data_IF_021289653165
#
_entry.id   IF_021289653165
#
_cell.length_a   1.000
_cell.length_b   1.000
_cell.length_c   1.000
_cell.angle_alpha   90.00
_cell.angle_beta   90.00
_cell.angle_gamma   90.00
#
_symmetry.space_group_name_H-M   'P 1'
#
loop_
_entity.id
_entity.type
_entity.pdbx_description
1 polymer ?
#
# COMPACT_ATOMS: atom_id res chain seq x y z
N UNK A 1 29.16 -42.29 -21.85
CA UNK A 1 27.91 -41.08 -21.83
C UNK A 1 28.57 -39.93 -21.37
N UNK A 2 29.06 -39.61 -21.68
CA UNK A 2 30.20 -37.98 -21.48
C UNK A 2 29.82 -36.69 -21.94
N UNK A 3 28.73 -36.82 -22.45
CA UNK A 3 28.22 -35.99 -23.54
C UNK A 3 27.14 -35.22 -23.39
N UNK A 4 26.32 -35.23 -22.30
CA UNK A 4 25.24 -34.53 -21.73
C UNK A 4 25.21 -33.86 -20.17
N UNK A 5 26.91 -33.68 -19.99
CA UNK A 5 26.98 -32.99 -18.89
C UNK A 5 27.45 -31.81 -18.88
N UNK A 6 27.67 -32.01 -19.86
CA UNK A 6 28.38 -29.99 -20.23
C UNK A 6 27.29 -28.99 -21.06
N UNK A 7 26.06 -29.91 -21.51
CA UNK A 7 25.12 -28.39 -21.86
C UNK A 7 24.46 -27.93 -20.74
N UNK A 8 24.40 -28.96 -19.57
CA UNK A 8 23.45 -28.16 -18.37
C UNK A 8 24.46 -27.39 -17.01
N UNK A 9 26.04 -26.57 -17.98
CA UNK A 9 26.67 -25.75 -17.12
C UNK A 9 26.95 -24.63 -18.31
N UNK A 10 26.18 -24.65 -19.13
CA UNK A 10 26.26 -23.40 -20.47
C UNK A 10 24.55 -23.00 -20.07
N UNK A 11 23.74 -23.21 -19.07
CA UNK A 11 22.04 -22.13 -19.30
C UNK A 11 22.41 -21.66 -17.77
N UNK A 12 23.24 -22.06 -17.44
CA UNK A 12 23.50 -21.05 -16.22
C UNK A 12 24.42 -19.88 -15.80
N UNK A 13 24.84 -19.27 -17.18
CA UNK A 13 25.42 -18.10 -17.43
C UNK A 13 24.96 -17.18 -18.38
N UNK A 14 23.43 -17.57 -18.59
CA UNK A 14 22.80 -16.68 -19.27
C UNK A 14 21.80 -15.86 -18.62
N UNK A 15 22.07 -15.58 -17.22
CA UNK A 15 21.16 -14.70 -16.28
C UNK A 15 22.24 -13.96 -15.61
N UNK A 16 22.84 -13.45 -16.29
CA UNK A 16 23.89 -12.70 -15.34
C UNK A 16 24.38 -11.47 -16.28
N UNK A 17 23.66 -10.92 -17.58
CA UNK A 17 24.18 -9.96 -18.28
C UNK A 17 23.01 -9.20 -19.19
N UNK A 18 21.97 -8.93 -18.35
CA UNK A 18 21.27 -7.94 -18.97
C UNK A 18 20.92 -6.48 -17.78
N UNK A 19 22.04 -5.99 -16.73
CA UNK A 19 21.94 -5.03 -16.29
C UNK A 19 22.81 -3.43 -17.56
N UNK A 20 21.69 -3.00 -18.19
CA UNK A 20 21.76 -1.99 -19.11
C UNK A 20 23.26 -1.28 -18.54
N UNK A 21 24.17 -1.39 -19.20
CA UNK A 21 25.62 -0.67 -18.80
C UNK A 21 24.79 0.69 -19.18
N UNK A 22 24.61 1.03 -17.70
CA UNK A 22 24.47 3.14 -18.50
C UNK A 22 25.72 3.46 -18.38
N UNK A 23 25.98 4.37 -18.61
CA UNK A 23 27.57 5.29 -18.65
C UNK A 23 27.81 5.10 -17.60
N UNK A 24 29.01 4.95 -16.74
CA UNK A 24 28.57 5.65 -15.23
C UNK A 24 29.02 7.53 -15.58
N UNK A 25 28.00 7.76 -14.22
CA UNK A 25 27.81 9.04 -14.49
C UNK A 25 29.39 9.84 -14.58
N UNK A 26 29.39 11.00 -15.24
CA UNK A 26 30.75 11.62 -14.81
C UNK A 26 30.09 13.17 -14.07
N UNK A 27 30.71 13.86 -13.36
CA UNK A 27 30.47 14.82 -12.91
C UNK A 27 31.91 15.86 -12.56
N UNK A 28 32.23 16.82 -13.53
CA UNK A 28 32.90 17.33 -13.65
C UNK A 28 32.69 19.21 -13.33
N UNK A 29 32.91 19.73 -12.52
CA UNK A 29 33.20 21.33 -11.68
C UNK A 29 34.26 22.13 -11.37
N UNK A 30 34.38 23.15 -11.71
CA UNK A 30 35.07 24.23 -11.08
C UNK A 30 34.75 24.43 -9.55
N UNK A 31 35.67 24.39 -8.72
CA UNK A 31 35.59 24.49 -7.07
C UNK A 31 36.35 25.22 -7.07
N UNK A 32 36.19 26.60 -6.26
CA UNK A 32 36.52 27.71 -5.22
C UNK A 32 38.01 26.77 -4.25
N UNK A 33 38.96 26.96 -4.60
CA UNK A 33 39.87 26.28 -4.19
C UNK A 33 40.61 27.12 -2.75
N UNK A 34 40.52 28.88 -2.71
CA UNK A 34 41.19 30.03 -2.06
C UNK A 34 40.49 30.64 -1.92
N UNK A 35 40.40 31.60 -0.59
CA UNK A 35 39.80 33.00 -0.41
C UNK A 35 40.31 33.78 -1.33
N UNK A 36 41.01 33.82 -2.73
CA UNK A 36 41.17 35.20 -3.04
C UNK A 36 40.44 34.41 -4.63
N UNK A 37 39.75 33.85 -4.58
CA UNK A 37 38.96 33.23 -5.61
C UNK A 37 39.33 32.19 -6.93
N UNK A 38 40.56 31.65 -6.54
CA UNK A 38 41.06 30.47 -7.29
C UNK A 38 40.02 29.78 -7.36
N UNK A 39 39.65 29.09 -8.84
CA UNK A 39 39.29 27.63 -9.03
C UNK A 39 40.32 26.70 -9.34
N UNK A 40 39.97 25.33 -9.35
CA UNK A 40 40.51 24.31 -9.67
C UNK A 40 39.53 23.19 -10.08
N UNK A 41 39.44 22.54 -11.38
CA UNK A 41 38.68 21.54 -12.25
C UNK A 41 38.77 20.29 -11.23
N UNK A 42 37.78 19.80 -10.70
CA UNK A 42 37.00 18.48 -10.15
C UNK A 42 36.38 17.36 -11.24
N UNK A 43 36.73 16.51 -10.93
CA UNK A 43 35.86 15.34 -11.59
C UNK A 43 36.11 14.10 -10.72
N UNK A 44 34.79 13.37 -11.36
CA UNK A 44 34.46 12.13 -10.39
C UNK A 44 33.36 11.65 -11.50
N UNK A 45 33.89 10.16 -11.26
CA UNK A 45 33.14 9.16 -11.83
C UNK A 45 32.21 8.29 -10.94
N UNK A 46 31.01 7.89 -11.26
CA UNK A 46 29.84 7.22 -10.84
C UNK A 46 30.25 5.54 -10.33
N UNK A 47 30.49 5.20 -9.35
CA UNK A 47 31.51 4.10 -8.58
C UNK A 47 33.02 4.54 -7.97
N UNK A 48 33.60 5.61 -8.41
CA UNK A 48 34.87 5.94 -7.53
C UNK A 48 33.95 6.38 -5.65
N UNK A 49 35.41 6.76 -4.94
CA UNK A 49 35.05 6.83 -3.43
C UNK A 49 35.20 8.45 -3.62
N UNK A 50 33.89 9.08 -3.31
CA UNK A 50 34.08 10.33 -3.60
C UNK A 50 34.66 10.93 -2.72
N UNK A 51 35.15 10.39 -1.09
CA UNK A 51 35.94 10.88 -0.09
C UNK A 51 36.97 10.77 -0.51
N UNK A 52 37.79 10.08 -1.05
CA UNK A 52 39.20 9.72 -1.20
C UNK A 52 39.22 10.73 -2.58
N UNK A 53 38.62 10.34 -3.39
CA UNK A 53 38.71 11.68 -4.70
C UNK A 53 38.89 13.30 -4.39
N UNK A 54 37.73 14.04 -3.07
CA UNK A 54 37.56 15.07 -2.52
C UNK A 54 38.83 15.41 -1.73
N UNK A 55 39.64 14.36 -1.02
CA UNK A 55 40.31 14.45 0.13
C UNK A 55 41.38 14.62 -0.76
N UNK A 56 41.94 14.07 -2.01
CA UNK A 56 43.48 14.27 -2.38
C UNK A 56 43.49 15.73 -3.67
N UNK A 57 42.05 16.24 -4.46
CA UNK A 57 41.78 17.07 -4.87
C UNK A 57 41.42 18.63 -3.95
N UNK A 58 41.67 18.65 -2.48
CA UNK A 58 42.06 19.24 -1.72
C UNK A 58 43.08 19.56 -1.00
N UNK A 59 44.13 18.50 -1.03
CA UNK A 59 45.05 18.20 -0.39
C UNK A 59 46.10 18.57 -1.64
N UNK A 60 46.24 18.74 -2.81
CA UNK A 60 46.84 19.48 -4.34
C UNK A 60 46.16 21.21 -4.28
N UNK A 61 45.23 21.41 -3.66
CA UNK A 61 44.75 22.92 -4.37
C UNK A 61 44.15 23.67 -3.19
N UNK A 62 44.32 22.86 -1.78
CA UNK A 62 44.06 24.30 -0.90
C UNK A 62 45.22 24.12 0.18
N UNK A 63 44.95 24.68 1.14
CA UNK A 63 45.86 24.81 2.78
C UNK A 63 45.14 23.66 3.60
N UNK A 64 46.15 22.87 4.87
CA UNK A 64 45.56 22.02 5.11
C UNK A 64 44.61 22.56 6.24
N UNK A 65 44.87 23.77 6.62
CA UNK A 65 43.70 24.18 7.77
C UNK A 65 42.58 24.37 6.94
N UNK A 66 42.01 23.67 5.92
CA UNK A 66 40.76 24.81 4.70
C UNK A 66 40.52 22.97 4.59
N UNK A 67 41.33 22.03 4.40
CA UNK A 67 40.87 20.28 4.27
C UNK A 67 39.54 20.16 4.43
N UNK A 68 39.10 20.06 5.77
CA UNK A 68 37.95 19.47 5.96
C UNK A 68 36.66 20.82 5.55
N UNK A 69 36.96 21.86 5.27
CA UNK A 69 35.66 22.46 4.36
C UNK A 69 36.15 22.32 3.37
N UNK A 70 36.98 22.29 2.04
CA UNK A 70 36.89 22.28 0.81
C UNK A 70 36.56 20.30 0.78
N UNK A 71 36.69 19.65 1.65
CA UNK A 71 36.14 18.51 1.45
C UNK A 71 34.69 18.34 1.97
N UNK A 72 34.31 19.01 2.36
CA UNK A 72 32.46 19.38 2.77
C UNK A 72 32.30 19.85 1.35
N UNK A 73 32.76 20.81 0.82
CA UNK A 73 32.04 21.71 0.21
C UNK A 73 31.80 21.07 -1.39
N UNK A 74 33.03 20.14 -1.64
CA UNK A 74 33.18 18.88 -3.24
C UNK A 74 32.44 18.25 -2.92
N UNK A 75 31.94 17.59 -2.11
CA UNK A 75 31.09 16.44 -1.31
C UNK A 75 29.45 16.91 -1.58
N UNK A 76 29.03 18.44 -0.93
CA UNK A 76 27.95 19.13 -1.33
C UNK A 76 27.63 19.53 -2.43
N UNK A 77 28.98 19.93 -3.71
CA UNK A 77 29.04 20.22 -4.84
C UNK A 77 28.71 18.75 -5.72
N UNK A 78 29.20 18.03 -5.18
CA UNK A 78 28.70 16.53 -6.11
C UNK A 78 27.57 15.77 -5.86
N UNK A 79 26.94 15.94 -4.68
CA UNK A 79 25.87 16.04 -4.20
C UNK A 79 24.83 16.80 -4.79
N UNK A 80 25.12 18.15 -4.84
CA UNK A 80 24.07 18.56 -5.92
C UNK A 80 24.48 18.48 -7.29
N UNK A 81 25.18 18.14 -7.63
CA UNK A 81 25.32 17.97 -9.51
C UNK A 81 24.52 16.65 -9.73
N UNK A 82 24.54 15.50 -8.95
CA UNK A 82 23.73 14.48 -8.37
C UNK A 82 22.42 14.78 -8.44
N UNK A 83 21.91 15.84 -7.38
CA UNK A 83 20.76 16.17 -7.97
C UNK A 83 20.07 17.34 -9.10
N UNK A 84 21.05 18.04 -9.45
CA UNK A 84 20.85 18.30 -10.93
C UNK A 84 20.79 17.49 -12.18
N UNK A 85 20.68 16.25 -11.90
CA UNK A 85 19.65 15.87 -12.67
C UNK A 85 18.04 16.20 -12.60
N UNK A 86 17.77 16.82 -13.03
CA UNK A 86 16.28 17.01 -13.16
C UNK A 86 15.80 15.60 -12.77
N UNK A 87 15.01 15.76 -11.54
CA UNK A 87 14.21 14.40 -11.49
C UNK A 87 12.86 14.89 -12.14
N UNK A 88 12.45 13.42 -13.13
CA UNK A 88 12.02 14.00 -13.96
C UNK A 88 10.46 14.61 -13.76
N UNK A 89 10.21 15.95 -14.29
CA UNK A 89 9.05 16.54 -13.91
C UNK A 89 7.86 16.17 -14.63
N UNK A 90 7.10 15.34 -14.27
CA UNK A 90 5.60 14.51 -14.83
C UNK A 90 5.26 16.36 -15.06
N UNK A 91 4.87 17.00 -16.59
CA UNK A 91 4.48 17.74 -16.47
C UNK A 91 2.72 17.75 -17.23
N UNK A 92 1.81 18.33 -16.77
CA UNK A 92 0.32 17.94 -17.24
C UNK A 92 -0.09 19.51 -17.54
N UNK A 93 -0.70 19.54 -18.69
CA UNK A 93 -1.65 20.37 -19.09
C UNK A 93 -2.96 20.28 -18.34
N UNK A 94 -3.36 21.24 -18.20
CA UNK A 94 -4.96 21.08 -16.94
C UNK A 94 -5.50 22.33 -17.68
N UNK A 95 -6.70 22.18 -18.33
CA UNK A 95 -7.86 23.19 -18.85
C UNK A 95 -9.00 23.76 -17.23
N UNK A 96 -8.49 24.71 -17.02
CA UNK A 96 -8.80 25.06 -15.56
C UNK A 96 -10.53 25.88 -15.64
N UNK A 97 -10.39 26.66 -16.99
CA UNK A 97 -11.97 27.40 -17.29
C UNK A 97 -11.63 27.16 -19.03
N UNK A 98 -13.27 27.45 -19.68
CA UNK A 98 -13.06 27.37 -21.03
C UNK A 98 -12.15 28.02 -21.41
N UNK A 99 -11.91 28.37 -21.43
CA UNK A 99 -10.44 29.65 -22.15
C UNK A 99 -9.17 29.84 -21.63
N UNK A 100 -9.19 28.90 -20.94
CA UNK A 100 -7.56 29.17 -19.66
C UNK A 100 -7.33 27.90 -19.64
N UNK A 101 -5.72 27.52 -19.66
CA UNK A 101 -4.57 26.19 -19.70
C UNK A 101 -3.63 26.53 -18.22
N UNK A 102 -3.30 25.81 -17.51
CA UNK A 102 -2.39 25.68 -16.61
C UNK A 102 -1.42 24.50 -16.71
N UNK A 103 -0.46 24.52 -16.28
CA UNK A 103 0.60 23.78 -16.01
C UNK A 103 0.74 23.01 -14.97
N UNK A 104 0.51 21.70 -14.38
CA UNK A 104 0.26 21.04 -13.54
C UNK A 104 1.88 20.07 -13.22
N UNK A 105 2.60 20.79 -12.26
CA UNK A 105 4.24 19.67 -13.15
C UNK A 105 4.64 18.77 -11.11
N UNK A 106 4.57 17.70 -11.59
CA UNK A 106 5.31 16.77 -10.33
C UNK A 106 6.54 16.52 -10.56
N UNK A 107 7.38 16.72 -9.12
CA UNK A 107 8.61 16.18 -9.10
C UNK A 107 8.69 14.94 -8.64
N UNK A 108 10.03 13.83 -8.66
CA UNK A 108 9.75 12.77 -8.67
C UNK A 108 10.44 12.90 -7.25
N UNK A 109 9.65 12.09 -5.85
CA UNK A 109 9.99 12.31 -4.69
C UNK A 109 9.02 13.30 -3.90
N UNK A 110 8.40 13.98 -4.59
CA UNK A 110 7.20 15.40 -3.89
C UNK A 110 6.44 14.19 -3.84
N UNK A 111 5.25 14.99 -3.13
CA UNK A 111 4.31 14.85 -2.88
C UNK A 111 3.26 15.36 -3.62
N UNK A 112 2.89 14.43 -4.81
CA UNK A 112 1.78 14.52 -6.23
C UNK A 112 0.63 15.20 -5.33
N UNK A 113 0.17 14.39 -4.42
CA UNK A 113 -1.45 14.68 -3.21
C UNK A 113 -1.35 16.02 -3.41
N UNK A 114 -0.54 16.61 -2.29
CA UNK A 114 -0.42 17.95 -1.68
C UNK A 114 -0.01 19.30 -3.04
N UNK A 115 0.78 18.45 -3.92
CA UNK A 115 0.97 19.34 -4.90
C UNK A 115 -0.17 19.69 -5.89
N UNK A 116 -1.22 18.74 -6.37
CA UNK A 116 -2.08 18.80 -7.02
C UNK A 116 -3.30 19.68 -6.07
N UNK A 117 -2.98 18.99 -4.52
CA UNK A 117 -4.43 20.02 -4.11
C UNK A 117 -4.00 21.45 -4.09
N UNK A 118 -2.73 22.20 -3.91
CA UNK A 118 -2.69 23.56 -4.03
C UNK A 118 -2.75 23.96 -5.15
N UNK A 119 -2.44 22.99 -6.42
CA UNK A 119 -2.83 23.57 -7.81
C UNK A 119 -4.17 24.11 -7.69
N UNK A 120 -4.84 22.87 -7.32
CA UNK A 120 -6.13 23.09 -7.41
C UNK A 120 -7.03 24.19 -6.79
N UNK A 121 -6.67 24.17 -5.32
CA UNK A 121 -6.66 25.52 -4.35
C UNK A 121 -6.44 26.65 -5.20
N UNK A 122 -5.72 26.82 -6.40
CA UNK A 122 -5.39 28.41 -6.50
C UNK A 122 -6.39 28.56 -8.21
N UNK A 123 -7.15 27.48 -8.48
CA UNK A 123 -8.17 27.30 -9.52
C UNK A 123 -9.22 27.27 -9.92
N UNK A 124 -9.66 26.29 -8.51
CA UNK A 124 -10.87 26.13 -8.53
C UNK A 124 -11.73 26.34 -7.43
N UNK A 125 -12.78 26.63 -7.17
CA UNK A 125 -14.23 26.82 -5.79
C UNK A 125 -13.55 26.00 -4.75
N UNK A 126 -13.54 26.26 -3.54
CA UNK A 126 -13.08 25.25 -2.54
C UNK A 126 -14.03 23.41 -2.37
N UNK A 127 -15.41 23.93 -2.49
CA UNK A 127 -15.76 22.59 -2.89
C UNK A 127 -15.25 22.08 -3.60
N UNK A 128 -14.99 22.20 -4.81
CA UNK A 128 -14.79 21.80 -5.72
C UNK A 128 -13.18 21.19 -5.92
N UNK A 129 -12.28 21.69 -4.79
CA UNK A 129 -10.70 21.00 -4.66
C UNK A 129 -10.71 19.89 -4.53
N UNK A 130 -11.16 19.12 -3.76
CA UNK A 130 -11.43 17.68 -3.77
C UNK A 130 -11.54 16.93 -5.32
N UNK A 131 -11.94 17.62 -5.85
CA UNK A 131 -12.47 16.69 -7.01
C UNK A 131 -11.60 16.97 -8.28
N UNK A 132 -11.40 18.54 -8.33
CA UNK A 132 -9.98 18.52 -9.05
C UNK A 132 -8.56 18.23 -9.00
N UNK A 133 -8.17 18.28 -7.63
CA UNK A 133 -7.00 17.17 -7.12
C UNK A 133 -6.98 16.04 -7.58
N UNK A 134 -8.09 15.32 -7.32
CA UNK A 134 -8.72 13.97 -7.70
C UNK A 134 -8.49 13.28 -9.26
N UNK A 135 -8.52 14.22 -10.37
CA UNK A 135 -8.49 14.13 -11.63
C UNK A 135 -6.99 14.10 -12.04
N UNK A 136 -6.22 15.34 -10.93
CA UNK A 136 -5.45 15.63 -11.73
C UNK A 136 -4.10 14.72 -11.44
N UNK A 137 -4.17 13.92 -10.12
CA UNK A 137 -3.91 12.89 -9.64
C UNK A 137 -3.72 11.56 -10.17
N UNK A 138 -4.62 11.58 -11.35
CA UNK A 138 -5.32 10.50 -11.68
C UNK A 138 -4.35 10.88 -13.31
N UNK A 139 -4.72 11.89 -13.44
CA UNK A 139 -3.84 12.36 -15.12
C UNK A 139 -2.37 11.86 -14.85
N UNK A 140 -2.19 12.13 -13.58
CA UNK A 140 -0.67 12.28 -13.52
C UNK A 140 0.19 11.05 -13.57
N UNK A 141 -0.62 9.84 -12.94
CA UNK A 141 -0.79 8.53 -12.49
C UNK A 141 -0.72 7.94 -13.76
N UNK A 142 -1.74 8.32 -14.63
CA UNK A 142 -1.80 7.84 -16.14
C UNK A 142 -1.01 8.18 -17.30
N UNK A 143 -0.27 9.45 -17.14
CA UNK A 143 0.72 10.18 -18.21
C UNK A 143 2.00 9.31 -17.74
N UNK A 144 2.41 8.89 -16.12
CA UNK A 144 3.37 8.42 -15.89
C UNK A 144 4.07 7.13 -16.35
N UNK A 145 2.17 6.01 -16.52
CA UNK A 145 2.13 4.95 -16.85
C UNK A 145 2.13 4.59 -18.13
N UNK A 146 1.95 5.88 -18.87
CA UNK A 146 1.95 6.02 -20.54
C UNK A 146 3.30 6.27 -20.61
N UNK A 147 4.54 6.81 -20.01
CA UNK A 147 5.51 7.18 -20.47
C UNK A 147 6.65 5.92 -19.99
N UNK A 148 6.05 5.08 -18.94
CA UNK A 148 6.83 3.69 -18.68
C UNK A 148 6.36 2.89 -19.54
N UNK A 149 5.47 2.45 -20.19
CA UNK A 149 4.70 1.69 -21.50
C UNK A 149 5.78 2.29 -22.83
N UNK A 150 5.66 3.71 -22.75
CA UNK A 150 6.38 3.31 -23.99
C UNK A 150 8.29 3.40 -23.68
N UNK A 151 8.95 3.35 -23.04
CA UNK A 151 10.27 3.01 -22.89
C UNK A 151 10.75 1.40 -23.03
N UNK A 152 9.01 0.58 -22.47
CA UNK A 152 9.22 -0.74 -23.42
C UNK A 152 8.56 -1.21 -24.37
N UNK A 153 7.91 -0.22 -25.06
CA UNK A 153 7.39 -0.44 -26.50
C UNK A 153 7.87 -0.37 -27.66
N UNK A 154 9.41 0.01 -27.05
CA UNK A 154 10.40 0.23 -28.69
C UNK A 154 10.72 -1.31 -29.46
N UNK A 155 9.51 -1.98 -29.48
CA UNK A 155 9.56 -3.24 -30.86
C UNK A 155 8.19 -3.22 -31.50
N UNK A 156 7.77 -3.03 -32.28
CA UNK A 156 6.83 -3.59 -33.30
C UNK A 156 5.61 -3.06 -33.35
N UNK A 157 5.09 -2.29 -34.05
CA UNK A 157 3.99 -2.06 -34.59
C UNK A 157 3.44 -2.39 -36.12
N UNK A 158 3.28 -3.30 -36.14
CA UNK A 158 1.88 -3.58 -37.56
C UNK A 158 1.45 -4.87 -37.41
N UNK A 159 -0.18 -4.91 -37.28
CA UNK A 159 -0.75 -4.78 -38.49
C UNK A 159 -2.45 -5.08 -38.02
N UNK A 160 -3.30 -4.42 -38.91
CA UNK A 160 -4.40 -3.91 -39.09
C UNK A 160 -5.39 -5.24 -39.17
N UNK A 161 -6.49 -4.62 -39.00
CA UNK A 161 -7.73 -4.93 -39.24
C UNK A 161 -8.95 -5.57 -39.06
N UNK A 162 -9.85 -5.10 -38.58
CA UNK A 162 -11.55 -5.49 -38.79
C UNK A 162 -12.10 -6.64 -38.63
N UNK A 163 -13.39 -6.68 -37.75
CA UNK A 163 -14.40 -7.33 -38.22
C UNK A 163 -15.76 -7.08 -37.46
N UNK A 164 -16.41 -6.31 -38.04
CA UNK A 164 -18.08 -5.75 -37.59
C UNK A 164 -18.63 -6.69 -38.09
N UNK A 165 -19.80 -7.04 -37.13
CA UNK A 165 -21.01 -8.05 -38.01
C UNK A 165 -21.39 -8.92 -36.43
N UNK A 166 -22.60 -9.02 -36.14
CA UNK A 166 -24.00 -8.59 -35.97
C UNK A 166 -24.94 -9.19 -35.27
N UNK A 167 -25.89 -9.11 -35.56
CA UNK A 167 -27.34 -8.76 -34.56
C UNK A 167 -28.05 -9.85 -34.29
N UNK A 168 -29.10 -10.34 -33.95
CA UNK A 168 -30.17 -11.31 -33.86
C UNK A 168 -30.14 -12.69 -33.27
N UNK A 169 -30.51 -12.45 -32.13
CA UNK A 169 -32.01 -12.57 -31.57
C UNK A 169 -32.81 -13.41 -31.67
N UNK A 170 -33.92 -13.96 -30.60
CA UNK A 170 -34.81 -15.07 -30.54
C UNK A 170 -34.53 -16.46 -29.77
N UNK A 171 -35.35 -17.24 -28.90
CA UNK A 171 -36.46 -17.10 -28.61
C UNK A 171 -36.47 -18.03 -27.03
N UNK A 172 -36.73 -17.25 -25.60
CA UNK A 172 -37.92 -18.38 -25.21
C UNK A 172 -39.21 -18.54 -25.74
N UNK A 173 -39.96 -19.81 -25.30
CA UNK A 173 -40.18 -19.82 -24.19
C UNK A 173 -41.06 -21.27 -23.74
N UNK A 174 -41.83 -21.09 -22.57
CA UNK A 174 -42.39 -22.07 -21.48
C UNK A 174 -41.93 -23.30 -21.02
N UNK A 175 -41.94 -23.39 -19.47
CA UNK A 175 -43.49 -23.56 -18.58
C UNK A 175 -43.70 -24.93 -18.21
N UNK A 176 -43.12 -25.16 -17.17
CA UNK A 176 -44.50 -26.39 -16.68
C UNK A 176 -43.89 -26.80 -15.31
N UNK A 177 -44.41 -26.19 -14.37
CA UNK A 177 -44.28 -26.65 -13.26
C UNK A 177 -45.69 -27.58 -13.25
N UNK A 178 -46.27 -28.77 -11.99
CA UNK A 178 -46.43 -28.56 -10.95
C UNK A 178 -45.95 -29.68 -9.86
N UNK A 179 -46.45 -29.70 -8.64
CA UNK A 179 -47.22 -30.25 -7.40
C UNK A 179 -45.76 -31.19 -6.24
N UNK A 180 -45.52 -30.12 -4.97
CA UNK A 180 -45.24 -30.72 -4.16
C UNK A 180 -46.09 -32.36 -3.52
N UNK A 181 -45.27 -32.84 -2.92
CA UNK A 181 -46.23 -33.32 -1.37
C UNK A 181 -44.75 -33.39 -0.27
N UNK A 182 -45.53 -33.26 0.84
CA UNK A 182 -45.24 -33.50 2.25
C UNK A 182 -44.12 -33.99 2.72
N UNK A 183 -43.39 -33.48 3.86
CA UNK A 183 -42.87 -33.31 4.89
C UNK A 183 -43.07 -35.15 5.81
N UNK A 184 -42.10 -35.95 6.46
CA UNK A 184 -41.81 -35.72 7.77
C UNK A 184 -40.34 -36.30 8.53
N UNK A 185 -40.49 -35.29 9.68
CA UNK A 185 -39.32 -36.01 10.83
C UNK A 185 -38.38 -36.04 11.03
N UNK A 186 -38.02 -35.19 11.87
CA UNK A 186 -36.30 -35.19 12.74
C UNK A 186 -36.00 -36.84 12.72
N UNK A 187 -34.51 -36.85 12.28
CA UNK A 187 -33.27 -37.68 12.57
C UNK A 187 -31.95 -36.67 13.13
N UNK A 188 -31.39 -37.26 14.25
CA UNK A 188 -30.12 -36.61 14.88
C UNK A 188 -28.95 -37.49 13.87
N UNK A 189 -28.02 -36.33 13.77
CA UNK A 189 -26.85 -36.56 12.29
C UNK A 189 -25.66 -37.49 13.88
N UNK A 190 -25.09 -38.93 13.35
CA UNK A 190 -24.49 -39.72 13.84
C UNK A 190 -23.05 -39.24 14.28
N UNK A 191 -22.53 -39.31 15.51
CA UNK A 191 -21.49 -39.07 16.51
C UNK A 191 -20.04 -38.61 14.90
N UNK A 192 -19.47 -37.31 14.86
CA UNK A 192 -18.50 -37.32 14.44
C UNK A 192 -17.39 -37.70 14.73
N UNK A 193 -16.24 -38.46 13.85
CA UNK A 193 -15.21 -39.30 13.87
C UNK A 193 -14.48 -37.75 14.67
N UNK A 194 -13.58 -37.90 15.53
CA UNK A 194 -11.89 -36.79 15.27
C UNK A 194 -10.75 -37.56 14.83
N UNK A 195 -10.89 -36.82 13.96
CA UNK A 195 -9.20 -36.54 12.90
C UNK A 195 -8.76 -35.75 13.71
N UNK A 196 -7.42 -36.46 14.09
CA UNK A 196 -6.66 -35.85 14.50
C UNK A 196 -5.51 -34.69 14.24
N UNK A 197 -5.50 -33.45 15.01
CA UNK A 197 -4.76 -32.53 14.68
C UNK A 197 -3.19 -32.46 14.50
N UNK A 198 -2.54 -32.08 13.24
CA UNK A 198 -1.09 -32.13 12.95
C UNK A 198 -0.46 -31.21 14.54
N UNK A 199 1.18 -31.00 14.72
CA UNK A 199 1.65 -30.79 15.94
C UNK A 199 1.45 -28.88 15.21
N UNK A 200 1.12 -28.08 16.84
CA UNK A 200 0.48 -26.82 17.14
C UNK A 200 1.52 -25.73 16.62
N UNK A 201 1.90 -25.11 15.60
CA UNK A 201 2.24 -23.82 15.46
C UNK A 201 2.09 -22.93 16.68
N UNK A 202 2.62 -21.81 17.29
CA UNK A 202 2.37 -21.00 18.12
C UNK A 202 1.27 -19.96 17.72
N UNK A 203 0.18 -19.71 18.05
CA UNK A 203 -0.81 -19.12 17.21
C UNK A 203 -0.26 -17.62 17.26
N UNK A 204 -0.54 -16.68 16.37
CA UNK A 204 -0.02 -15.60 16.29
C UNK A 204 -0.86 -14.70 16.66
N UNK A 205 -0.72 -13.71 17.21
CA UNK A 205 -1.46 -12.38 17.65
C UNK A 205 -2.75 -11.64 16.95
N UNK A 206 -3.06 -12.21 15.80
CA UNK A 206 -3.94 -12.02 15.23
C UNK A 206 -5.17 -13.34 15.60
N UNK A 207 -4.42 -14.75 16.07
CA UNK A 207 -5.37 -15.66 16.09
C UNK A 207 -5.34 -15.42 17.02
N UNK A 208 -4.84 -15.00 18.47
CA UNK A 208 -5.33 -14.54 19.60
C UNK A 208 -6.54 -14.16 19.28
N UNK A 209 -6.30 -12.82 18.60
CA UNK A 209 -7.69 -11.90 19.25
C UNK A 209 -8.37 -12.35 18.43
N UNK A 210 -8.85 -12.93 16.68
CA UNK A 210 -10.32 -13.50 16.15
C UNK A 210 -10.40 -14.81 15.72
N UNK A 211 -9.73 -15.64 16.95
CA UNK A 211 -9.10 -17.00 16.94
C UNK A 211 -8.62 -17.69 15.56
N UNK A 212 -8.09 -18.60 15.29
CA UNK A 212 -7.18 -19.29 14.27
C UNK A 212 -7.54 -19.60 13.23
N UNK A 213 -9.02 -19.63 12.78
CA UNK A 213 -9.86 -19.77 11.69
C UNK A 213 -11.04 -17.71 11.22
N UNK A 214 -10.62 -17.92 10.10
CA UNK A 214 -12.10 -16.70 9.22
C UNK A 214 -12.68 -17.51 8.97
N UNK A 215 -13.82 -16.82 7.98
CA UNK A 215 -14.53 -17.29 7.22
C UNK A 215 -14.49 -16.55 6.49
N UNK A 216 -14.04 -17.50 5.28
CA UNK A 216 -14.38 -16.46 3.80
C UNK A 216 -15.66 -16.27 3.33
N UNK A 217 -15.61 -15.92 1.93
CA UNK A 217 -16.91 -15.98 1.01
C UNK A 217 -17.00 -17.18 0.55
N UNK A 218 -18.44 -17.91 1.26
CA UNK A 218 -18.84 -19.26 0.61
C UNK A 218 -18.78 -20.35 1.69
N UNK A 219 -17.89 -19.49 2.93
CA UNK A 219 -17.70 -20.49 4.29
C UNK A 219 -16.60 -21.55 3.88
N UNK A 220 -15.55 -21.08 3.49
CA UNK A 220 -14.49 -21.71 3.61
C UNK A 220 -13.25 -20.98 4.70
N UNK A 221 -12.78 -22.29 5.63
CA UNK A 221 -12.29 -21.61 6.23
C UNK A 221 -10.44 -21.25 6.35
N UNK A 222 -10.28 -19.73 6.77
CA UNK A 222 -8.73 -19.43 6.09
C UNK A 222 -8.13 -18.66 7.34
N UNK A 223 -6.66 -19.24 7.35
CA UNK A 223 -6.02 -18.58 8.66
C UNK A 223 -5.90 -17.27 9.11
N UNK A 224 -6.04 -17.14 10.28
CA UNK A 224 -5.97 -15.81 10.48
C UNK A 224 -4.66 -14.89 10.35
N UNK A 225 -3.62 -16.10 9.89
CA UNK A 225 -1.94 -15.77 9.71
C UNK A 225 -2.26 -14.85 8.37
N UNK A 226 -3.24 -14.88 7.66
CA UNK A 226 -3.58 -13.91 6.53
C UNK A 226 -3.57 -12.64 6.69
N UNK A 227 -3.74 -12.11 8.30
CA UNK A 227 -4.24 -10.72 8.53
C UNK A 227 -2.38 -10.36 8.81
N UNK A 228 -1.70 -11.48 9.32
CA UNK A 228 -0.62 -10.20 9.22
C UNK A 228 0.27 -10.00 8.03
N UNK A 229 0.20 -9.93 6.99
CA UNK A 229 0.30 -9.67 6.03
C UNK A 229 0.20 -8.52 5.42
N UNK A 230 -1.23 -8.15 6.05
CA UNK A 230 -1.53 -6.90 5.51
C UNK A 230 -1.39 -5.89 6.55
N UNK A 231 -1.01 -4.50 5.15
CA UNK A 231 -0.81 -3.02 6.12
C UNK A 231 -1.69 -2.52 6.93
N UNK A 232 -2.90 -2.79 6.44
CA UNK A 232 -3.94 -2.00 7.17
C UNK A 232 -5.23 -3.21 7.30
N UNK A 233 -5.67 -2.80 8.83
CA UNK A 233 -6.69 -4.37 8.26
C UNK A 233 -8.04 -3.34 9.18
N UNK A 234 -9.12 -3.22 9.15
CA UNK A 234 -10.48 -2.80 9.37
C UNK A 234 -11.37 -3.50 9.78
N UNK A 235 -11.67 -3.31 10.92
CA UNK A 235 -12.99 -4.30 11.56
C UNK A 235 -14.22 -3.71 11.29
N UNK A 236 -15.03 -3.78 10.64
CA UNK A 236 -16.81 -3.91 10.24
C UNK A 236 -17.37 -4.70 11.50
N UNK A 237 -17.66 -3.60 12.02
CA UNK A 237 -18.80 -4.12 12.72
C UNK A 237 -20.36 -3.86 12.45
N UNK A 238 -21.05 -4.88 12.12
CA UNK A 238 -22.53 -4.75 11.35
C UNK A 238 -23.08 -5.64 11.26
N UNK A 239 -24.60 -5.84 10.87
CA UNK A 239 -25.69 -6.53 11.30
C UNK A 239 -26.48 -6.89 9.97
N UNK A 240 -27.12 -8.15 9.28
CA UNK A 240 -27.74 -8.48 8.38
C UNK A 240 -28.90 -7.55 8.62
N UNK A 241 -29.77 -7.51 9.72
CA UNK A 241 -31.31 -6.71 10.25
C UNK A 241 -30.83 -5.39 10.10
N UNK A 242 -29.74 -4.84 10.34
CA UNK A 242 -29.54 -3.24 10.54
C UNK A 242 -29.40 -2.84 9.41
N UNK A 243 -29.99 -1.83 8.99
CA UNK A 243 -30.23 -1.17 7.60
C UNK A 243 -29.45 0.07 7.73
N UNK A 244 -28.89 1.08 8.21
CA UNK A 244 -27.87 1.69 7.57
C UNK A 244 -26.49 0.80 7.68
N UNK A 245 -26.52 -0.45 8.31
CA UNK A 245 -25.52 -1.50 7.28
C UNK A 245 -25.54 -2.09 5.63
N UNK A 246 -27.05 -2.04 6.11
CA UNK A 246 -27.06 -2.25 4.55
C UNK A 246 -27.00 -1.14 3.37
N UNK A 247 -27.14 0.00 3.64
CA UNK A 247 -27.23 1.08 3.07
C UNK A 247 -25.41 1.34 2.97
N UNK A 248 -24.31 1.02 4.01
CA UNK A 248 -23.26 1.53 3.99
C UNK A 248 -22.42 0.28 3.25
N UNK A 249 -22.94 -1.37 3.08
CA UNK A 249 -21.61 -2.11 2.79
C UNK A 249 -21.76 -1.94 1.36
N UNK A 250 -22.36 -1.89 0.67
CA UNK A 250 -21.85 -1.44 -0.80
C UNK A 250 -21.14 -0.52 -1.50
N UNK A 251 -21.41 0.72 -0.61
CA UNK A 251 -20.39 1.30 -0.46
C UNK A 251 -18.71 1.14 -0.17
N UNK A 252 -18.81 0.63 1.03
CA UNK A 252 -17.47 -0.24 1.09
C UNK A 252 -16.79 -1.28 0.59
N UNK A 253 -17.67 -1.76 -0.17
CA UNK A 253 -17.11 -2.75 -1.11
C UNK A 253 -16.67 -1.68 -2.28
N UNK A 254 -17.28 -0.91 -3.06
CA UNK A 254 -16.60 -0.15 -4.08
C UNK A 254 -15.00 0.58 -3.25
N UNK A 255 -14.85 0.87 -2.37
CA UNK A 255 -13.78 1.77 -1.24
C UNK A 255 -13.22 0.49 -1.37
N UNK A 256 -13.16 -1.24 -1.05
CA UNK A 256 -12.40 -1.74 -0.74
C UNK A 256 -11.56 -2.16 -2.39
N UNK A 257 -12.63 -2.42 -3.27
CA UNK A 257 -12.42 -3.17 -4.60
C UNK A 257 -11.16 -1.66 -4.71
N UNK A 258 -11.62 -0.63 -5.00
CA UNK A 258 -10.59 0.60 -5.58
C UNK A 258 -9.22 0.35 -4.36
N UNK A 259 -9.25 0.34 -3.46
CA UNK A 259 -8.33 0.12 -2.48
C UNK A 259 -7.28 -1.44 -2.73
N UNK A 260 -7.79 -1.94 -3.20
CA UNK A 260 -7.00 -3.31 -3.97
C UNK A 260 -6.54 -2.74 -5.62
N UNK A 261 -7.34 -2.46 -6.10
CA UNK A 261 -6.76 -1.89 -7.97
C UNK A 261 -5.51 -1.16 -7.44
N UNK A 262 -5.02 -0.16 -6.63
CA UNK A 262 -4.04 0.59 -6.61
C UNK A 262 -2.63 0.01 -6.11
N UNK A 263 -2.31 -1.69 -6.01
CA UNK A 263 -1.45 -1.90 -5.67
C UNK A 263 -1.45 -2.18 -4.12
N UNK A 264 -2.10 -1.89 -3.57
CA UNK A 264 -2.50 -1.76 -2.22
C UNK A 264 -3.53 -2.90 -1.33
N UNK A 265 -2.52 -4.24 -1.82
CA UNK A 265 -3.37 -5.36 -1.12
C UNK A 265 -2.75 -5.96 -0.21
N UNK A 266 -3.13 -4.49 0.78
CA UNK A 266 -2.40 -4.30 1.81
C UNK A 266 -3.39 -4.25 3.16
N UNK A 267 -4.86 -3.52 2.37
CA UNK A 267 -6.13 -3.35 2.84
C UNK A 267 -6.78 -4.87 3.19
N UNK A 268 -7.19 -5.10 4.62
CA UNK A 268 -8.39 -6.56 4.79
C UNK A 268 -9.24 -5.95 5.47
N UNK A 269 -10.30 -6.12 5.52
CA UNK A 269 -11.15 -5.53 5.94
C UNK A 269 -11.78 -7.09 6.74
N UNK A 270 -12.14 -7.22 7.80
CA UNK A 270 -12.52 -8.64 8.86
C UNK A 270 -14.14 -7.79 9.19
N UNK A 271 -14.99 -8.56 8.79
CA UNK A 271 -16.18 -8.20 9.13
C UNK A 271 -17.02 -9.31 10.60
N UNK A 272 -16.98 -8.38 11.55
CA UNK A 272 -17.56 -9.20 12.91
C UNK A 272 -18.99 -8.80 13.10
N UNK A 273 -19.67 -10.18 12.73
CA UNK A 273 -20.96 -10.29 12.66
C UNK A 273 -21.87 -9.73 14.01
N UNK A 274 -22.82 -9.00 13.90
CA UNK A 274 -23.70 -8.80 15.08
C UNK A 274 -25.40 -9.62 14.78
N UNK A 275 -25.36 -10.47 13.79
CA UNK A 275 -26.33 -11.18 13.04
C UNK A 275 -27.14 -12.20 13.84
N UNK A 276 -27.85 -12.69 14.29
CA UNK A 276 -28.86 -13.34 15.46
C UNK A 276 -29.26 -14.66 15.13
N UNK A 277 -28.69 -15.15 13.86
CA UNK A 277 -28.44 -16.68 13.37
C UNK A 277 -27.39 -16.85 12.11
N UNK A 278 -27.17 -18.40 12.65
CA UNK A 278 -26.41 -18.47 11.67
C UNK A 278 -26.52 -18.65 10.04
N UNK A 279 -27.75 -19.00 10.11
CA UNK A 279 -28.16 -18.95 8.43
C UNK A 279 -28.43 -17.63 8.00
N UNK A 280 -28.85 -16.38 8.82
CA UNK A 280 -28.37 -14.74 8.31
C UNK A 280 -27.31 -14.42 8.06
N UNK A 281 -25.98 -14.80 8.89
CA UNK A 281 -24.93 -14.81 8.95
C UNK A 281 -24.37 -15.47 7.43
N UNK A 282 -24.33 -16.23 6.92
CA UNK A 282 -23.85 -16.71 6.08
C UNK A 282 -24.67 -16.90 4.56
N UNK A 283 -25.70 -15.76 4.66
CA UNK A 283 -26.58 -15.33 3.26
C UNK A 283 -25.94 -13.57 3.43
N UNK A 284 -25.73 -13.02 4.92
CA UNK A 284 -25.17 -11.53 4.12
C UNK A 284 -23.70 -11.48 4.15
N UNK A 285 -22.86 -12.50 4.32
CA UNK A 285 -21.38 -12.42 4.09
C UNK A 285 -21.38 -12.71 2.54
N UNK A 286 -22.14 -13.34 1.59
CA UNK A 286 -22.11 -13.48 0.34
C UNK A 286 -21.80 -11.97 -0.02
N UNK A 287 -22.65 -10.74 0.36
CA UNK A 287 -22.78 -9.54 -0.20
C UNK A 287 -21.21 -8.57 -0.33
N UNK A 288 -19.97 -9.71 0.66
CA UNK A 288 -19.11 -9.14 1.05
C UNK A 288 -17.91 -9.44 0.32
N UNK A 289 -17.14 -9.24 0.25
CA UNK A 289 -15.52 -9.56 -0.78
C UNK A 289 -14.46 -9.82 0.48
N UNK A 290 -14.47 -9.77 1.53
CA UNK A 290 -13.76 -9.60 2.49
C UNK A 290 -14.12 -11.20 3.69
N UNK A 291 -13.15 -12.06 4.42
CA UNK A 291 -13.63 -12.58 5.42
C UNK A 291 -14.19 -11.56 6.38
N UNK A 292 -15.08 -12.65 7.32
CA UNK A 292 -15.51 -12.55 8.78
C UNK A 292 -14.93 -13.36 9.73
N UNK A 293 -15.12 -12.70 11.16
CA UNK A 293 -14.78 -13.37 12.13
C UNK A 293 -15.86 -14.99 12.52
N UNK A 294 -15.67 -15.95 12.86
CA UNK A 294 -16.44 -17.46 13.17
C UNK A 294 -17.67 -16.45 13.75
N UNK A 295 -19.04 -16.98 13.32
CA UNK A 295 -19.69 -16.67 13.53
C UNK A 295 -20.25 -16.58 15.65
N UNK A 296 -19.61 -18.08 15.72
CA UNK A 296 -19.51 -18.14 17.74
C UNK A 296 -18.67 -17.23 18.51
N UNK A 297 -17.70 -16.43 17.62
CA UNK A 297 -16.30 -15.77 18.37
C UNK A 297 -17.05 -14.27 18.45
N UNK A 298 -17.76 -13.88 16.96
CA UNK A 298 -18.40 -12.40 16.81
C UNK A 298 -19.21 -12.13 17.70
N UNK A 299 -19.95 -12.19 18.26
CA UNK A 299 -20.30 -11.97 19.82
C UNK A 299 -20.06 -11.33 20.44
N UNK A 300 -18.81 -12.07 21.08
CA UNK A 300 -17.74 -12.06 22.15
C UNK A 300 -16.91 -10.74 21.83
N UNK A 301 -16.35 -10.31 20.24
CA UNK A 301 -15.94 -9.70 19.85
C UNK A 301 -16.45 -8.06 19.93
N UNK A 302 -18.01 -8.17 19.63
CA UNK A 302 -18.64 -6.86 19.47
C UNK A 302 -18.54 -6.04 20.84
N UNK A 303 -18.78 -7.30 21.87
CA UNK A 303 -19.42 -7.22 23.33
C UNK A 303 -17.79 -6.41 23.84
N UNK A 304 -17.04 -7.07 23.58
CA UNK A 304 -15.39 -6.38 23.78
C UNK A 304 -15.20 -5.41 23.34
N UNK A 305 -15.26 -4.87 22.47
CA UNK A 305 -15.17 -3.46 21.57
C UNK A 305 -15.86 -2.24 22.30
N UNK A 306 -17.31 -2.99 21.87
CA UNK A 306 -18.56 -2.16 23.26
C UNK A 306 -17.96 -1.62 24.54
N UNK A 307 -17.67 -2.56 24.76
CA UNK A 307 -16.71 -2.39 26.29
C UNK A 307 -15.89 -1.16 26.27
N UNK A 308 -15.07 -1.11 25.40
CA UNK A 308 -14.10 -0.46 25.18
C UNK A 308 -14.13 1.34 24.68
N UNK A 309 -15.63 1.23 24.33
CA UNK A 309 -16.49 2.62 23.50
C UNK A 309 -15.82 2.57 22.25
N UNK A 310 -15.28 2.21 21.36
CA UNK A 310 -15.14 1.59 20.28
C UNK A 310 -16.56 1.51 19.25
N UNK A 311 -17.54 0.37 19.23
CA UNK A 311 -18.26 0.06 18.55
C UNK A 311 -19.64 0.21 19.14
N UNK A 312 -20.33 1.55 19.46
CA UNK A 312 -21.53 2.20 20.05
C UNK A 312 -22.56 2.17 19.16
N UNK A 313 -22.12 1.78 18.40
CA UNK A 313 -23.63 1.22 17.08
C UNK A 313 -23.45 0.68 16.15
N UNK A 314 -24.13 0.28 14.90
CA UNK A 314 -24.04 -0.25 13.61
C UNK A 314 -24.64 0.55 12.48
N UNK A 315 -23.77 0.75 11.41
CA UNK A 315 -22.07 0.46 11.21
C UNK A 315 -21.17 1.06 11.71
N UNK A 316 -20.33 0.27 12.61
CA UNK A 316 -19.29 0.29 13.10
C UNK A 316 -17.83 0.16 12.12
N UNK A 317 -16.80 0.95 11.68
CA UNK A 317 -15.67 0.39 11.32
C UNK A 317 -14.38 1.04 11.84
N UNK A 318 -13.53 0.24 12.60
CA UNK A 318 -11.96 0.20 13.39
C UNK A 318 -11.11 0.00 12.35
N UNK A 319 -10.30 0.97 12.15
CA UNK A 319 -8.90 0.85 11.63
C UNK A 319 -8.19 0.20 12.57
N UNK A 320 -7.21 -0.57 12.14
CA UNK A 320 -6.55 -1.38 13.94
C UNK A 320 -5.01 -1.07 13.23
N UNK A 321 -4.51 -0.87 14.60
CA UNK A 321 -2.82 -0.73 14.12
C UNK A 321 -2.18 -2.13 14.17
N UNK A 322 -1.80 -2.38 13.33
CA UNK A 322 -0.77 -3.67 12.43
C UNK A 322 0.32 -3.79 13.55
N UNK A 323 0.66 -2.51 13.41
CA UNK A 323 2.35 -2.92 14.62
C UNK A 323 1.85 -3.04 15.71
N UNK A 324 0.43 -3.01 16.54
CA UNK A 324 0.31 -3.39 17.63
C UNK A 324 -1.12 -3.90 18.14
N UNK A 325 -1.29 -5.21 17.68
CA UNK A 325 -2.18 -5.73 17.80
C UNK A 325 -2.81 -5.65 18.61
N UNK A 326 -4.13 -5.81 18.46
CA UNK A 326 -5.32 -4.94 19.74
C UNK A 326 -5.68 -3.42 19.79
N UNK A 327 -4.74 -3.17 19.65
CA UNK A 327 -4.57 -1.64 19.30
C UNK A 327 -5.76 -0.97 18.16
N UNK A 328 -6.42 -0.02 18.26
CA UNK A 328 -7.36 0.82 17.39
C UNK A 328 -6.74 2.26 16.91
N UNK A 329 -6.55 2.48 15.66
CA UNK A 329 -6.34 3.42 15.35
C UNK A 329 -7.71 4.63 14.95
N UNK A 330 -8.53 4.33 14.54
CA UNK A 330 -9.55 5.07 14.67
C UNK A 330 -11.15 4.17 14.46
N UNK A 331 -12.28 4.48 15.05
CA UNK A 331 -13.16 3.72 15.05
C UNK A 331 -14.45 4.99 13.86
N UNK A 332 -14.12 5.86 13.70
CA UNK A 332 -14.38 6.79 12.88
C UNK A 332 -14.80 6.33 11.22
N UNK A 333 -14.35 5.20 11.06
CA UNK A 333 -14.02 4.84 9.27
C UNK A 333 -14.75 4.61 8.60
N UNK A 334 -16.32 4.72 9.36
CA UNK A 334 -17.71 5.29 8.53
C UNK A 334 -17.78 6.29 7.59
N UNK A 335 -17.31 7.34 8.81
CA UNK A 335 -17.56 8.79 8.00
C UNK A 335 -16.43 9.03 7.32
N UNK A 336 -15.17 8.64 7.60
CA UNK A 336 -13.56 8.40 7.38
C UNK A 336 -13.89 8.06 5.70
N UNK A 337 -14.74 6.95 5.71
CA UNK A 337 -14.73 6.47 3.99
C UNK A 337 -15.82 7.09 3.26
N UNK A 338 -16.71 7.64 3.83
CA UNK A 338 -17.40 8.35 3.04
C UNK A 338 -17.44 9.29 2.89
N UNK A 339 -16.04 10.47 3.55
CA UNK A 339 -15.62 11.67 3.43
C UNK A 339 -14.05 11.22 2.22
N UNK A 340 -13.43 9.79 2.09
CA UNK A 340 -12.73 9.71 1.25
C UNK A 340 -12.93 8.56 0.33
N UNK A 341 -13.57 8.24 -0.57
CA UNK A 341 -14.32 7.49 -1.06
C UNK A 341 -13.04 6.20 -1.88
N UNK A 342 -11.88 7.34 -2.25
CA UNK A 342 -10.59 6.40 -2.52
C UNK A 342 -9.62 5.89 -1.76
N UNK A 343 -9.96 6.31 -0.45
CA UNK A 343 -8.97 5.33 0.61
C UNK A 343 -7.48 6.44 1.05
N UNK A 344 -7.77 7.41 0.58
CA UNK A 344 -6.19 8.25 -0.04
C UNK A 344 -5.63 8.49 1.65
N UNK A 345 -6.28 8.74 3.00
CA UNK A 345 -5.82 8.66 4.10
C UNK A 345 -5.49 7.71 4.94
N UNK A 346 -6.23 6.69 4.62
CA UNK A 346 -5.95 5.25 5.28
C UNK A 346 -5.02 5.18 5.79
N UNK A 347 -4.66 4.47 7.66
CA UNK A 347 -5.68 4.28 8.19
C UNK A 347 -5.91 5.36 9.00
N UNK A 348 -6.31 6.34 8.78
CA UNK A 348 -6.85 7.66 8.99
C UNK A 348 -6.21 7.95 10.70
N UNK A 349 -4.96 7.86 10.99
CA UNK A 349 -4.50 8.58 12.12
C UNK A 349 -4.51 9.69 12.22
N UNK A 350 -4.60 10.05 13.00
CA UNK A 350 -4.36 11.56 13.72
C UNK A 350 -2.89 12.03 13.87
N UNK A 351 -2.80 13.59 13.60
CA UNK A 351 -1.26 13.77 13.76
C UNK A 351 -0.83 13.50 15.07
N UNK A 352 -1.47 13.55 16.05
CA UNK A 352 -1.29 13.41 17.69
C UNK A 352 -0.56 11.82 17.20
N UNK A 353 -1.17 10.42 17.14
CA UNK A 353 -0.52 9.31 16.83
C UNK A 353 -0.06 9.06 15.76
N UNK A 354 0.61 9.76 14.46
CA UNK A 354 1.60 9.89 13.88
C UNK A 354 2.93 10.29 14.75
N UNK A 355 2.62 11.55 15.18
CA UNK A 355 4.06 11.98 16.19
C UNK A 355 4.57 10.85 17.52
N UNK A 356 3.42 10.14 18.11
CA UNK A 356 3.30 9.30 19.05
C UNK A 356 4.20 7.58 18.43
N UNK A 357 4.04 7.50 16.87
CA UNK A 357 4.01 6.15 16.78
C UNK A 357 6.35 6.55 16.00
N UNK A 358 6.06 7.88 15.65
CA UNK A 358 7.79 8.38 15.31
C UNK A 358 8.53 8.56 16.54
N UNK A 359 8.10 8.82 17.90
CA UNK A 359 8.72 8.85 19.13
C UNK A 359 8.96 7.09 19.41
N UNK A 360 8.13 6.40 18.91
CA UNK A 360 8.17 4.86 19.49
C UNK A 360 8.79 4.10 18.52
N UNK A 361 9.19 4.41 17.25
CA UNK A 361 9.83 3.80 16.26
C UNK A 361 11.41 4.36 16.72
N UNK A 362 11.74 5.51 16.65
CA UNK A 362 13.20 6.33 17.21
C UNK A 362 13.57 5.56 18.48
N UNK A 363 12.56 5.60 19.56
CA UNK A 363 13.04 4.91 21.22
C UNK A 363 13.22 3.36 20.50
N UNK A 364 12.62 2.63 19.86
CA UNK A 364 12.97 1.02 19.05
C UNK A 364 14.45 1.32 18.89
N UNK A 365 14.59 1.78 17.78
CA UNK A 365 15.80 2.33 17.22
C UNK A 365 16.67 2.18 18.12
N UNK A 366 16.90 3.42 19.23
CA UNK A 366 17.84 3.41 20.14
C UNK A 366 17.65 2.48 20.87
N UNK A 367 16.60 1.82 21.42
CA UNK A 367 16.67 0.47 22.69
C UNK A 367 17.49 -0.63 21.78
N UNK A 368 17.76 -0.80 20.10
CA UNK A 368 17.92 -1.67 19.43
C UNK A 368 20.29 -1.01 19.52
N UNK A 369 20.32 0.12 19.12
CA UNK A 369 21.55 0.33 19.05
C UNK A 369 22.19 0.33 19.74
N UNK A 370 21.73 0.62 21.55
CA UNK A 370 22.11 0.27 22.97
C UNK A 370 22.02 -1.32 23.06
N UNK A 371 21.50 -2.49 23.01
CA UNK A 371 21.76 -3.40 22.71
C UNK A 371 23.24 -4.36 21.74
N UNK A 372 23.10 -3.70 20.72
CA UNK A 372 24.03 -3.55 19.36
C UNK A 372 25.50 -3.46 20.52
N UNK A 373 25.69 -2.12 20.81
CA UNK A 373 26.61 -1.65 21.98
C UNK A 373 26.64 -2.43 23.06
N UNK A 374 26.29 -3.77 23.56
CA UNK A 374 26.45 -3.89 24.55
C UNK A 374 25.57 -3.54 26.01
N UNK A 375 25.34 -2.24 26.13
CA UNK A 375 24.78 -1.47 26.66
C UNK A 375 23.26 -2.16 27.31
N UNK A 376 23.50 -2.78 28.41
CA UNK A 376 22.51 -3.66 29.22
C UNK A 376 22.04 -3.14 30.68
N UNK A 377 21.18 -2.60 30.78
CA UNK A 377 20.98 -2.11 32.24
C UNK A 377 21.23 -2.95 33.49
N UNK A 378 22.63 -2.05 33.71
CA UNK A 378 22.84 -2.88 35.18
C UNK A 378 21.80 -2.88 35.80
N UNK A 379 21.35 -4.39 36.33
CA UNK A 379 20.86 -4.40 37.29
C UNK A 379 21.68 -4.63 38.81
N UNK A 380 20.78 -3.10 38.56
CA UNK A 380 21.17 -2.76 40.77
C UNK A 380 20.25 -3.86 41.65
N UNK A 381 21.09 -4.72 42.01
CA UNK A 381 20.93 -5.60 43.15
C UNK A 381 20.27 -5.24 44.56
#
# INVERSE_FOLDING_TARGET
MMQRTVALLLCACSVAQETATKEPRKVEFEAVVNEEGGRAAFSWTEGEDVTEKATQYCKENTKEELWERCISAVKQQVAASLMEAELPALDLEVQVAEDKTATFSHVEGGDLRLEAHTFCSEYVAEDKVPVCAHHLVQGAVQKAQQLAAAEEGGASAADASAGAGGASQDAAPAKTAPKQDAAPAKTAPPPQKQTKSAPAKTPSDWARLVGPALVARGGASLSADALEKKKNVAFLFAADWCKPCRDFVPKLVKYYELAKRKGDDKLEILWVSASRSQEAFDAYLKEMPWPAAPFPLAGRLVQAFQQKGHAKGFPTLCFMDTNEIGSVITCDGVQKVMADEYGLTMPYRSPIQNVKRMVQAVAGVVKALLRALGVGAAKTK
#
